data_IF_902689024014
#
_entry.id   IF_902689024014
#
_cell.length_a   1.000
_cell.length_b   1.000
_cell.length_c   1.000
_cell.angle_alpha   90.00
_cell.angle_beta   90.00
_cell.angle_gamma   90.00
#
_symmetry.space_group_name_H-M   'P 1'
#
loop_
_entity.id
_entity.type
_entity.pdbx_description
1 polymer ?
#
# COMPACT_ATOMS: atom_id res chain seq x y z
N UNK A 1 -30.29 0.37 15.44
CA UNK A 1 -29.30 0.91 15.63
C UNK A 1 -27.78 0.30 14.84
N UNK A 2 -27.72 1.13 13.48
CA UNK A 2 -26.74 0.51 12.48
C UNK A 2 -25.48 0.23 12.78
N UNK A 3 -25.08 0.43 13.95
CA UNK A 3 -23.22 -0.10 14.47
C UNK A 3 -24.00 -1.61 14.96
N UNK A 4 -25.00 -1.77 16.09
CA UNK A 4 -24.93 -2.85 16.30
C UNK A 4 -24.77 -4.30 15.40
N UNK A 5 -25.37 -3.55 13.87
CA UNK A 5 -25.57 -4.55 13.07
C UNK A 5 -24.52 -4.60 12.56
N UNK A 6 -23.52 -3.52 12.26
CA UNK A 6 -22.11 -4.15 11.71
C UNK A 6 -21.17 -4.80 12.76
N UNK A 7 -21.36 -4.96 13.96
CA UNK A 7 -20.53 -5.70 15.06
C UNK A 7 -21.25 -7.28 15.00
N UNK A 8 -22.47 -7.03 14.87
CA UNK A 8 -22.98 -8.54 14.66
C UNK A 8 -22.32 -9.64 13.25
N UNK A 9 -22.25 -8.43 12.24
CA UNK A 9 -21.55 -9.13 10.89
C UNK A 9 -20.05 -9.35 11.12
N UNK A 10 -19.24 -8.21 11.71
CA UNK A 10 -17.75 -8.74 12.18
C UNK A 10 -17.89 -10.59 12.85
N UNK A 11 -18.64 -10.32 14.03
CA UNK A 11 -18.97 -11.32 14.74
C UNK A 11 -18.72 -12.45 14.20
N UNK A 12 -19.80 -12.47 13.62
CA UNK A 12 -20.74 -14.01 12.21
C UNK A 12 -19.08 -14.02 11.42
N UNK A 13 -18.58 -13.32 10.96
CA UNK A 13 -17.33 -13.64 9.91
C UNK A 13 -16.51 -14.36 10.42
N UNK A 14 -16.28 -13.45 11.82
CA UNK A 14 -15.41 -14.41 12.55
C UNK A 14 -15.69 -16.02 12.92
N UNK A 15 -16.63 -16.04 14.07
CA UNK A 15 -17.10 -17.40 13.80
C UNK A 15 -17.57 -18.39 13.16
N UNK A 16 -17.56 -17.58 11.21
CA UNK A 16 -17.39 -18.70 10.42
C UNK A 16 -15.88 -19.14 10.31
N UNK A 17 -15.04 -18.42 10.59
CA UNK A 17 -13.30 -18.72 10.36
C UNK A 17 -13.32 -19.58 11.63
N UNK A 18 -13.74 -19.37 12.56
CA UNK A 18 -13.26 -20.30 13.84
C UNK A 18 -13.82 -21.59 13.69
N UNK A 19 -14.99 -21.72 12.90
CA UNK A 19 -15.94 -22.62 12.73
C UNK A 19 -14.90 -23.73 11.53
N UNK A 20 -14.27 -23.02 11.08
CA UNK A 20 -13.22 -23.79 9.76
C UNK A 20 -11.93 -24.04 10.60
N UNK A 21 -11.82 -23.46 11.47
CA UNK A 21 -10.59 -24.06 12.52
C UNK A 21 -9.34 -23.20 11.87
N UNK A 22 -9.84 -21.84 10.78
CA UNK A 22 -8.81 -21.14 10.68
C UNK A 22 -8.33 -20.16 12.05
N UNK A 23 -9.31 -19.94 12.52
CA UNK A 23 -8.48 -19.29 14.01
C UNK A 23 -9.13 -19.77 15.28
N UNK A 24 -8.59 -19.96 15.96
CA UNK A 24 -8.52 -21.10 17.58
C UNK A 24 -9.71 -19.78 18.27
N UNK A 25 -10.19 -20.00 19.21
CA UNK A 25 -11.02 -19.46 20.99
C UNK A 25 -10.56 -18.09 21.05
N UNK A 26 -9.19 -18.01 21.29
CA UNK A 26 -8.13 -17.16 22.11
C UNK A 26 -7.68 -15.95 20.71
N UNK A 27 -8.32 -16.66 19.41
CA UNK A 27 -8.24 -15.27 18.15
C UNK A 27 -9.43 -14.76 18.31
N UNK A 28 -10.81 -15.80 18.16
CA UNK A 28 -12.48 -15.35 18.26
C UNK A 28 -12.41 -14.07 19.23
N UNK A 29 -12.23 -14.47 20.90
CA UNK A 29 -11.95 -13.76 21.54
C UNK A 29 -11.33 -12.45 21.60
N UNK A 30 -10.18 -12.39 21.07
CA UNK A 30 -9.38 -11.36 20.90
C UNK A 30 -9.72 -10.37 20.06
N UNK A 31 -10.37 -10.54 19.06
CA UNK A 31 -11.31 -9.86 17.66
C UNK A 31 -12.20 -9.66 17.72
N UNK A 32 -13.09 -10.48 18.55
CA UNK A 32 -14.39 -9.96 18.98
C UNK A 32 -14.68 -8.69 19.35
N UNK A 33 -15.89 -8.07 18.55
CA UNK A 33 -16.74 -6.87 18.46
C UNK A 33 -17.50 -6.76 20.08
N UNK A 34 -18.22 -7.79 20.11
CA UNK A 34 -19.48 -7.97 21.19
C UNK A 34 -18.98 -7.75 22.61
N UNK A 35 -17.20 -7.74 23.13
CA UNK A 35 -17.35 -7.75 24.40
C UNK A 35 -16.64 -6.46 24.72
N UNK A 36 -16.38 -4.70 23.27
CA UNK A 36 -16.40 -3.90 23.29
C UNK A 36 -16.99 -2.70 23.69
N UNK A 37 -16.89 -1.99 24.48
CA UNK A 37 -17.15 -0.51 24.05
C UNK A 37 -16.68 0.38 23.64
N UNK A 38 -17.41 1.74 23.35
CA UNK A 38 -16.95 2.51 22.92
C UNK A 38 -16.68 2.53 21.70
N UNK A 39 -16.88 1.72 20.65
CA UNK A 39 -16.33 1.22 19.42
C UNK A 39 -17.64 2.70 18.71
N UNK A 40 -16.70 2.94 17.48
CA UNK A 40 -17.75 4.08 16.80
C UNK A 40 -16.72 4.20 15.23
N UNK A 41 -17.37 4.84 14.46
CA UNK A 41 -17.47 4.84 13.29
C UNK A 41 -16.47 6.16 12.81
N UNK A 42 -15.25 5.89 11.92
CA UNK A 42 -14.56 7.11 11.06
C UNK A 42 -15.62 7.50 10.84
N UNK A 43 -15.64 9.26 10.59
CA UNK A 43 -16.26 10.56 10.20
C UNK A 43 -15.27 11.11 8.65
N UNK A 44 -16.06 10.63 7.65
CA UNK A 44 -15.36 11.89 6.52
C UNK A 44 -15.67 12.83 6.78
N UNK A 45 -14.52 14.03 6.16
CA UNK A 45 -14.62 15.74 6.60
C UNK A 45 -13.47 16.12 5.48
N UNK A 46 -13.85 16.88 5.21
CA UNK A 46 -12.78 18.08 4.06
C UNK A 46 -12.03 19.04 4.53
N UNK A 47 -10.99 19.19 4.29
CA UNK A 47 -9.82 20.25 5.02
C UNK A 47 -9.46 20.86 3.90
N UNK A 48 -8.74 21.89 3.60
CA UNK A 48 -8.41 22.86 2.40
C UNK A 48 -7.18 22.12 1.92
N UNK A 49 -7.00 22.24 0.71
CA UNK A 49 -5.48 21.73 0.16
C UNK A 49 -4.69 22.84 0.16
N UNK A 50 -3.61 23.08 0.75
CA UNK A 50 -3.17 24.35 1.06
C UNK A 50 -1.71 24.27 -0.40
N UNK A 51 -2.00 24.20 -1.15
CA UNK A 51 -1.60 24.64 -2.60
C UNK A 51 -1.81 26.06 -3.23
N UNK A 52 -1.09 27.19 -3.32
CA UNK A 52 -0.70 28.18 -3.59
C UNK A 52 -2.02 28.61 -4.73
N UNK A 53 -3.05 27.97 -5.22
CA UNK A 53 -4.19 28.54 -6.51
C UNK A 53 -5.81 29.02 -5.71
N UNK A 54 -5.97 30.13 -6.62
CA UNK A 54 -7.28 30.98 -6.71
C UNK A 54 -8.36 30.13 -6.28
N UNK A 55 -8.71 28.37 -6.50
CA UNK A 55 -9.41 27.95 -5.98
C UNK A 55 -9.35 27.09 -4.74
N UNK A 56 -10.02 27.15 -4.10
CA UNK A 56 -10.11 26.29 -2.56
C UNK A 56 -10.08 25.02 -2.76
N UNK A 57 -9.38 24.05 -3.18
CA UNK A 57 -9.39 22.53 -3.15
C UNK A 57 -9.67 22.25 -2.12
N UNK A 58 -10.31 20.99 -1.89
CA UNK A 58 -10.51 20.58 -0.80
C UNK A 58 -10.22 18.99 -0.51
N UNK A 59 -9.72 18.24 0.48
CA UNK A 59 -9.17 16.50 0.96
C UNK A 59 -10.33 15.97 1.42
N UNK A 60 -10.57 15.07 1.41
CA UNK A 60 -11.10 13.89 1.97
C UNK A 60 -10.43 13.61 2.57
N UNK A 61 -10.73 13.41 4.14
CA UNK A 61 -10.24 13.25 5.38
C UNK A 61 -10.96 12.13 6.47
N UNK A 62 -10.55 10.99 7.03
CA UNK A 62 -11.07 10.17 8.38
C UNK A 62 -10.69 10.74 9.13
N UNK A 63 -11.91 10.63 10.47
CA UNK A 63 -11.48 10.87 11.55
C UNK A 63 -10.66 9.58 11.93
N UNK A 64 -9.76 9.44 13.23
CA UNK A 64 -9.44 8.60 13.48
C UNK A 64 -9.94 7.34 13.70
N UNK A 65 -9.40 5.99 13.09
CA UNK A 65 -9.82 4.82 12.93
C UNK A 65 -9.71 3.81 14.73
N UNK A 66 -8.86 4.70 15.37
CA UNK A 66 -8.80 3.78 16.38
C UNK A 66 -9.85 2.94 17.21
N UNK A 67 -10.79 3.47 17.68
CA UNK A 67 -12.12 3.03 17.65
C UNK A 67 -13.17 2.47 16.87
N UNK A 68 -12.62 2.12 15.88
CA UNK A 68 -13.31 1.50 14.48
C UNK A 68 -13.24 0.06 14.65
N UNK A 69 -14.64 -0.50 14.51
CA UNK A 69 -14.96 -2.27 14.65
C UNK A 69 -13.84 -3.04 14.06
N UNK A 70 -12.94 -2.57 13.38
CA UNK A 70 -11.92 -3.36 12.24
C UNK A 70 -10.92 -2.94 12.62
N UNK A 71 -10.41 -1.61 13.48
CA UNK A 71 -8.99 -1.70 14.01
C UNK A 71 -8.12 -2.51 14.54
N UNK A 72 -8.48 -3.44 15.74
CA UNK A 72 -7.87 -4.40 16.34
C UNK A 72 -7.28 -5.48 15.49
N UNK A 73 -8.26 -6.01 14.59
CA UNK A 73 -8.05 -6.75 13.26
C UNK A 73 -7.07 -6.26 12.47
N UNK A 74 -6.67 -5.10 11.94
CA UNK A 74 -6.07 -4.14 11.20
C UNK A 74 -4.37 -4.27 12.20
N UNK A 75 -4.64 -3.64 13.56
CA UNK A 75 -3.33 -3.57 14.29
C UNK A 75 -2.70 -5.08 14.41
N UNK A 76 -3.32 -5.91 14.51
CA UNK A 76 -2.80 -7.25 14.72
C UNK A 76 -1.90 -7.75 13.41
N UNK A 77 -2.67 -7.56 12.41
CA UNK A 77 -2.44 -7.87 11.27
C UNK A 77 -1.25 -7.49 10.33
N UNK A 78 -1.10 -5.99 10.46
CA UNK A 78 -0.37 -4.69 10.05
C UNK A 78 1.17 -5.59 10.17
N UNK A 79 1.66 -5.33 11.82
CA UNK A 79 3.14 -5.66 11.70
C UNK A 79 3.34 -7.23 11.60
N UNK A 80 2.52 -8.28 11.16
CA UNK A 80 2.35 -9.42 11.09
C UNK A 80 2.88 -9.72 9.76
N UNK A 81 2.18 -8.73 8.75
CA UNK A 81 2.48 -8.65 7.18
C UNK A 81 3.38 -8.05 6.96
N UNK A 82 3.81 -6.86 7.91
CA UNK A 82 4.70 -5.96 7.42
C UNK A 82 6.11 -6.66 7.61
N UNK A 83 6.54 -7.72 8.44
CA UNK A 83 7.72 -7.91 8.23
C UNK A 83 7.72 -9.08 7.29
N UNK A 84 6.95 -9.41 6.65
CA UNK A 84 7.35 -10.60 5.90
C UNK A 84 7.52 -10.14 4.48
N UNK A 85 6.65 -8.74 4.28
CA UNK A 85 6.88 -8.04 2.71
C UNK A 85 8.33 -7.64 2.83
N UNK A 86 8.63 -6.85 4.17
CA UNK A 86 10.56 -6.07 4.22
C UNK A 86 10.87 -6.82 3.90
N UNK A 87 11.15 -7.84 4.16
CA UNK A 87 11.96 -9.11 3.89
C UNK A 87 12.02 -8.95 2.57
N UNK A 88 10.96 -9.18 1.77
CA UNK A 88 11.17 -9.50 0.54
C UNK A 88 11.42 -7.80 -0.07
N UNK A 89 10.95 -6.90 -0.12
CA UNK A 89 10.78 -5.85 -0.86
C UNK A 89 12.09 -4.89 -0.25
N UNK A 90 12.41 -5.07 0.64
CA UNK A 90 13.96 -4.26 1.09
C UNK A 90 14.66 -3.45 0.31
N UNK A 91 15.17 -4.03 -0.76
CA UNK A 91 15.97 -3.69 -2.05
C UNK A 91 15.06 -2.37 -2.82
N UNK A 92 14.39 -2.89 -2.94
CA UNK A 92 13.34 -2.19 -4.00
C UNK A 92 12.13 -0.92 -3.20
N UNK A 93 12.09 -0.98 -1.82
CA UNK A 93 11.21 0.27 -1.27
C UNK A 93 12.36 1.05 -0.42
N UNK A 94 11.79 2.40 0.01
CA UNK A 94 13.14 3.25 0.71
C UNK A 94 11.75 3.28 1.93
N UNK A 95 12.00 4.11 3.84
CA UNK A 95 11.71 4.25 4.15
C UNK A 95 11.40 5.79 4.34
N UNK A 96 12.87 6.42 4.41
CA UNK A 96 12.45 8.13 4.08
C UNK A 96 13.82 8.61 3.00
N UNK A 97 13.57 9.76 3.31
CA UNK A 97 14.95 10.22 2.96
C UNK A 97 15.87 10.53 3.59
N UNK A 98 16.50 9.46 4.24
CA UNK A 98 17.91 8.97 5.03
C UNK A 98 17.96 7.65 4.08
N UNK A 99 17.24 7.03 4.18
CA UNK A 99 17.37 5.20 3.74
C UNK A 99 17.46 5.45 2.15
N UNK A 100 16.80 6.49 1.71
CA UNK A 100 16.82 6.88 0.12
C UNK A 100 18.19 7.69 -0.69
N UNK A 101 18.31 8.25 0.00
CA UNK A 101 19.98 9.31 0.19
C UNK A 101 21.15 8.01 0.35
N UNK A 102 20.81 6.93 1.30
CA UNK A 102 21.71 5.74 1.55
C UNK A 102 21.83 5.14 0.43
N UNK A 103 20.88 4.64 0.06
CA UNK A 103 20.74 3.77 -1.13
C UNK A 103 21.29 3.86 -2.40
N UNK A 104 20.89 5.69 -2.94
CA UNK A 104 20.91 6.10 -4.16
C UNK A 104 22.91 5.96 -4.18
N UNK A 105 22.99 7.05 -2.96
CA UNK A 105 24.46 6.81 -2.94
C UNK A 105 25.53 5.73 -2.91
N UNK A 106 24.89 4.92 -2.59
CA UNK A 106 25.84 3.27 -2.61
C UNK A 106 25.61 2.90 -3.94
N UNK A 107 24.29 2.85 -4.61
CA UNK A 107 24.36 2.63 -6.13
C UNK A 107 25.40 3.84 -6.87
N UNK A 108 25.44 4.92 -6.48
CA UNK A 108 26.28 6.15 -7.23
C UNK A 108 27.59 5.54 -7.51
N UNK A 109 28.38 5.31 -6.01
CA UNK A 109 29.70 4.88 -5.86
C UNK A 109 29.71 3.86 -6.69
N UNK A 110 29.29 2.69 -6.47
CA UNK A 110 29.48 1.37 -7.23
C UNK A 110 29.38 1.19 -8.85
N UNK A 111 28.88 2.59 -9.25
CA UNK A 111 28.58 2.86 -11.19
C UNK A 111 30.32 2.95 -11.34
N UNK A 112 31.04 1.79 -12.35
CA UNK A 112 32.17 1.58 -12.96
C UNK A 112 32.68 2.48 -14.22
N UNK A 113 31.43 2.53 -14.61
CA UNK A 113 30.80 3.40 -16.09
C UNK A 113 30.30 4.72 -16.03
N UNK A 114 30.55 5.24 -17.44
CA UNK A 114 30.74 6.86 -17.52
C UNK A 114 28.89 7.36 -17.07
N UNK A 115 29.24 8.28 -16.26
CA UNK A 115 27.79 8.97 -15.83
C UNK A 115 27.04 9.55 -16.41
N UNK A 116 27.76 9.62 -17.44
CA UNK A 116 27.18 10.63 -19.05
C UNK A 116 26.07 10.20 -19.36
N UNK A 117 24.68 10.84 -19.75
CA UNK A 117 23.65 9.60 -20.18
C UNK A 117 22.59 10.04 -19.34
N UNK A 118 22.95 9.36 -18.20
CA UNK A 118 22.12 8.95 -17.04
C UNK A 118 21.11 10.13 -16.61
N UNK A 119 20.13 9.51 -17.12
CA UNK A 119 18.67 10.31 -16.67
C UNK A 119 18.29 10.00 -15.17
N UNK A 120 17.10 10.23 -14.82
CA UNK A 120 16.47 10.30 -13.78
C UNK A 120 15.21 10.59 -13.77
N UNK A 121 14.09 9.40 -13.64
CA UNK A 121 12.71 9.59 -13.69
C UNK A 121 12.22 9.13 -12.36
N UNK A 122 11.09 9.94 -11.86
CA UNK A 122 9.96 9.66 -11.04
C UNK A 122 8.82 9.52 -11.55
N UNK A 123 8.33 8.34 -10.96
CA UNK A 123 6.99 7.97 -11.09
C UNK A 123 5.63 8.49 -9.96
N UNK A 124 4.62 8.83 -10.21
CA UNK A 124 3.36 8.65 -9.53
C UNK A 124 1.96 7.56 -9.91
N UNK A 125 2.24 7.00 -9.30
CA UNK A 125 0.51 5.84 -9.11
C UNK A 125 -0.81 6.83 -8.43
N UNK A 126 -1.68 7.25 -9.18
CA UNK A 126 -2.61 8.07 -8.63
C UNK A 126 -3.95 6.92 -8.75
N UNK A 127 -4.54 7.48 -7.95
CA UNK A 127 -5.79 6.98 -7.46
C UNK A 127 -5.49 5.31 -6.94
N UNK A 128 -4.75 4.62 -6.71
CA UNK A 128 -4.88 3.04 -6.16
C UNK A 128 -5.35 3.18 -5.26
N UNK A 129 -5.50 4.00 -4.08
CA UNK A 129 -6.35 3.68 -2.95
C UNK A 129 -8.11 3.97 -2.57
N UNK A 130 -8.23 4.62 -4.03
CA UNK A 130 -9.32 5.18 -4.39
C UNK A 130 -10.14 3.70 -4.87
N UNK A 131 -9.29 3.22 -6.21
CA UNK A 131 -9.96 2.62 -6.88
C UNK A 131 -9.64 1.17 -7.15
N UNK A 132 -8.32 0.54 -6.37
CA UNK A 132 -8.28 -0.62 -6.46
C UNK A 132 -9.17 -1.43 -5.74
N UNK A 133 -9.36 -3.01 -6.38
CA UNK A 133 -10.43 -3.72 -5.88
C UNK A 133 -9.78 -4.47 -4.71
N UNK A 134 -10.54 -4.67 -3.49
CA UNK A 134 -10.45 -5.50 -2.43
C UNK A 134 -9.65 -6.92 -3.04
N UNK A 135 -10.45 -7.56 -4.24
CA UNK A 135 -10.24 -8.68 -4.83
C UNK A 135 -8.53 -8.63 -5.42
N UNK A 136 -7.88 -7.36 -5.66
CA UNK A 136 -6.87 -7.21 -6.68
C UNK A 136 -5.92 -7.42 -4.90
N UNK A 137 -6.11 -6.45 -3.75
CA UNK A 137 -5.52 -6.40 -2.80
C UNK A 137 -5.23 -7.78 -2.17
N UNK A 138 -5.69 -8.34 -1.98
CA UNK A 138 -6.41 -10.17 -1.56
C UNK A 138 -5.40 -10.98 -2.13
N UNK A 139 -5.23 -10.69 -3.74
CA UNK A 139 -4.65 -12.11 -4.65
C UNK A 139 -3.09 -11.82 -4.26
N UNK A 140 -2.54 -9.71 -3.90
CA UNK A 140 -1.53 -9.29 -3.75
C UNK A 140 -1.07 -10.70 -2.58
N UNK A 141 -1.74 -9.94 -1.35
CA UNK A 141 -1.28 -10.32 -0.17
C UNK A 141 -1.45 -11.91 -0.45
N UNK A 142 -2.11 -12.93 -0.75
CA UNK A 142 -1.98 -13.69 -1.18
C UNK A 142 -0.89 -14.71 -1.99
N UNK A 143 -0.47 -13.81 -2.87
CA UNK A 143 0.91 -14.21 -3.64
C UNK A 143 2.03 -13.91 -2.87
N UNK A 144 1.84 -12.81 -2.17
CA UNK A 144 2.83 -12.54 -0.98
C UNK A 144 3.39 -13.91 -0.31
N UNK A 145 1.92 -14.20 0.75
CA UNK A 145 2.39 -15.28 1.36
C UNK A 145 2.48 -16.55 1.18
N UNK A 146 2.72 -17.13 -0.19
CA UNK A 146 2.71 -18.17 -0.64
C UNK A 146 4.30 -18.14 -1.55
N UNK A 147 5.31 -16.91 -1.26
CA UNK A 147 6.41 -17.03 -2.36
C UNK A 147 7.18 -17.50 -1.09
N UNK A 148 8.41 -18.73 -2.17
CA UNK A 148 8.94 -19.44 -1.41
C UNK A 148 10.25 -18.56 -0.85
N UNK A 149 10.79 -17.42 -1.17
CA UNK A 149 11.88 -16.80 -0.45
C UNK A 149 11.48 -16.04 1.27
N UNK A 150 10.11 -16.31 1.57
CA UNK A 150 9.56 -15.81 3.13
C UNK A 150 9.87 -17.11 3.62
N UNK A 151 11.01 -16.30 4.51
CA UNK A 151 11.66 -16.72 6.05
C UNK A 151 10.92 -16.77 6.73
N UNK A 152 10.01 -17.01 7.70
CA UNK A 152 9.34 -16.39 8.81
C UNK A 152 8.50 -17.53 8.80
N UNK A 153 7.57 -18.19 10.10
CA UNK A 153 5.98 -18.68 10.12
C UNK A 153 5.74 -17.39 11.05
N UNK A 154 4.14 -17.30 10.07
CA UNK A 154 3.55 -16.61 11.21
C UNK A 154 3.10 -17.97 11.91
N UNK A 155 3.95 -18.08 12.97
CA UNK A 155 3.68 -19.40 13.62
C UNK A 155 2.36 -19.55 14.28
N UNK A 156 1.07 -19.06 14.15
CA UNK A 156 -0.12 -19.45 14.36
C UNK A 156 -1.38 -19.14 13.66
N UNK A 157 -1.08 -18.59 12.59
CA UNK A 157 -1.95 -18.52 11.56
C UNK A 157 -1.88 -19.15 10.20
N UNK A 158 -2.44 -19.76 9.39
CA UNK A 158 -2.16 -19.88 8.30
C UNK A 158 -2.31 -19.03 7.28
N UNK A 159 -1.84 -18.94 5.95
CA UNK A 159 -1.95 -18.33 4.94
C UNK A 159 -3.00 -18.18 4.73
N UNK A 160 -3.98 -18.72 4.24
CA UNK A 160 -5.52 -18.55 4.20
C UNK A 160 -5.89 -17.90 5.28
N UNK A 161 -5.92 -18.39 6.59
CA UNK A 161 -6.28 -17.30 7.87
C UNK A 161 -5.64 -15.81 8.07
N UNK A 162 -4.80 -15.65 7.02
CA UNK A 162 -4.73 -13.94 7.18
C UNK A 162 -5.15 -13.14 6.47
N UNK A 163 -5.35 -14.17 5.21
CA UNK A 163 -6.40 -13.69 4.01
C UNK A 163 -7.69 -13.06 4.49
N UNK A 164 -8.25 -14.00 4.41
CA UNK A 164 -9.83 -14.41 5.55
C UNK A 164 -10.08 -13.16 6.63
N UNK A 165 -8.78 -12.68 7.35
CA UNK A 165 -8.66 -11.51 8.58
C UNK A 165 -8.85 -10.89 7.74
N UNK A 166 -7.75 -10.42 7.00
CA UNK A 166 -8.11 -9.03 5.94
C UNK A 166 -9.14 -9.23 5.03
N UNK A 167 -9.62 -9.41 4.46
CA UNK A 167 -10.99 -9.77 3.64
C UNK A 167 -12.16 -8.73 4.44
N UNK A 168 -11.99 -9.71 5.99
CA UNK A 168 -13.19 -9.36 7.28
C UNK A 168 -12.49 -7.49 7.34
N UNK A 169 -11.28 -6.62 7.36
CA UNK A 169 -11.08 -5.84 7.41
C UNK A 169 -11.37 -4.37 6.47
N UNK A 170 -11.56 -5.20 5.08
CA UNK A 170 -11.57 -4.50 3.84
C UNK A 170 -13.34 -4.41 3.65
N UNK A 171 -13.84 -5.45 3.63
CA UNK A 171 -15.19 -5.74 3.65
C UNK A 171 -16.20 -5.22 4.64
N UNK A 172 -15.13 -4.74 5.51
CA UNK A 172 -16.34 -3.97 6.84
C UNK A 172 -15.71 -2.62 7.48
N UNK A 173 -15.08 -1.76 6.66
CA UNK A 173 -14.51 -0.83 6.49
C UNK A 173 -16.00 0.61 6.35
N UNK A 174 -16.52 0.98 7.25
CA UNK A 174 -17.70 1.65 7.31
C UNK A 174 -17.22 2.95 7.71
N UNK A 175 -17.55 3.96 7.46
CA UNK A 175 -17.72 5.32 8.12
C UNK A 175 -19.02 6.19 7.72
N UNK A 176 -19.02 7.29 8.64
CA UNK A 176 -19.95 7.84 8.37
C UNK A 176 -19.53 9.23 7.78
N UNK A 177 -20.85 10.02 6.45
CA UNK A 177 -21.14 11.03 6.03
C UNK A 177 -21.98 11.98 6.37
N UNK A 178 -22.26 13.33 6.55
CA UNK A 178 -23.50 13.84 6.84
C UNK A 178 -24.47 12.66 7.09
N UNK A 179 -24.48 12.20 8.50
CA UNK A 179 -25.43 11.43 9.24
C UNK A 179 -25.82 9.88 9.02
N UNK A 180 -25.24 10.03 7.38
CA UNK A 180 -25.25 8.45 6.66
C UNK A 180 -24.26 7.10 7.08
N UNK A 181 -24.56 6.33 7.03
CA UNK A 181 -23.32 5.48 6.94
C UNK A 181 -22.96 4.54 5.68
N UNK A 182 -21.96 4.40 5.15
CA UNK A 182 -21.38 4.25 4.07
C UNK A 182 -20.60 3.21 4.38
N UNK A 183 -19.66 2.01 3.09
CA UNK A 183 -18.76 1.42 3.47
C UNK A 183 -17.98 1.59 2.14
N UNK A 184 -16.62 1.53 2.52
CA UNK A 184 -15.52 1.05 0.84
C UNK A 184 -16.03 -0.18 0.53
N UNK A 185 -16.84 -0.13 -0.95
CA UNK A 185 -16.89 -1.03 -1.79
C UNK A 185 -15.34 -1.60 -2.72
N UNK A 186 -15.01 -0.32 -2.69
CA UNK A 186 -13.56 -0.52 -3.14
C UNK A 186 -12.14 1.15 -3.09
N UNK A 187 -11.11 0.31 -3.09
CA UNK A 187 -10.18 1.24 -2.41
C UNK A 187 -9.65 0.90 -0.89
N UNK A 188 -9.35 1.35 -0.61
CA UNK A 188 -9.05 1.44 0.99
C UNK A 188 -8.71 2.86 1.71
N UNK A 189 -9.32 2.98 2.87
CA UNK A 189 -8.48 4.21 3.65
C UNK A 189 -7.71 4.29 3.85
N UNK A 190 -6.88 5.70 3.67
CA UNK A 190 -5.15 5.79 3.50
C UNK A 190 -4.78 6.25 5.10
N UNK A 191 -5.70 6.62 6.27
CA UNK A 191 -5.24 6.20 7.35
C UNK A 191 -5.40 5.11 8.41
N UNK A 192 -5.82 3.90 8.01
CA UNK A 192 -5.59 2.45 8.56
C UNK A 192 -3.91 1.95 7.81
N UNK A 193 -3.67 2.06 8.47
CA UNK A 193 -1.92 1.59 8.03
C UNK A 193 -2.34 0.03 7.57
N UNK A 194 -2.90 -0.69 8.02
CA UNK A 194 -2.87 -2.29 6.78
C UNK A 194 -3.32 -1.62 5.50
N UNK A 195 -4.11 -0.77 4.99
CA UNK A 195 -4.43 -0.37 4.28
C UNK A 195 -2.98 0.20 2.97
N UNK A 196 -2.16 0.94 3.34
CA UNK A 196 -1.10 1.10 2.93
C UNK A 196 0.22 -0.23 2.58
N UNK A 197 -0.03 -0.72 3.67
CA UNK A 197 0.47 -1.65 3.37
C UNK A 197 0.19 -3.23 2.09
N UNK A 198 -1.21 -3.16 2.42
CA UNK A 198 -1.73 -3.87 0.97
C UNK A 198 -1.34 -3.15 -0.15
N UNK A 199 -1.81 -2.15 -0.44
CA UNK A 199 -1.53 -1.35 -1.55
C UNK A 199 -0.32 -1.23 -2.10
N UNK A 200 0.74 -1.54 -1.04
CA UNK A 200 2.28 -1.70 -1.33
C UNK A 200 2.32 -3.20 -1.54
N UNK A 201 2.28 -4.19 -1.10
CA UNK A 201 2.22 -5.30 -1.64
C UNK A 201 1.51 -5.31 -2.97
N UNK A 202 0.66 -4.68 -3.01
CA UNK A 202 -0.07 -4.81 -4.82
C UNK A 202 1.15 -4.05 -5.77
N UNK A 203 1.70 -3.20 -5.43
CA UNK A 203 2.40 -2.75 -6.10
C UNK A 203 3.86 -3.28 -6.32
N UNK A 204 4.18 -4.26 -5.38
CA UNK A 204 5.39 -4.74 -5.32
C UNK A 204 5.49 -5.85 -6.56
N UNK A 205 4.06 -7.09 -7.27
CA UNK A 205 3.54 -7.68 -7.92
C UNK A 205 3.46 -7.05 -9.17
N UNK A 206 3.01 -5.88 -8.91
CA UNK A 206 2.83 -4.81 -10.16
C UNK A 206 3.67 -4.63 -11.53
N UNK A 207 4.95 -4.07 -10.25
CA UNK A 207 6.11 -3.30 -10.60
C UNK A 207 7.57 -4.50 -11.25
N UNK A 208 6.84 -6.03 -10.90
CA UNK A 208 7.84 -7.05 -11.84
C UNK A 208 8.29 -6.91 -13.07
N UNK A 209 7.90 -6.29 -14.27
CA UNK A 209 8.14 -5.98 -15.47
C UNK A 209 9.15 -5.41 -15.61
N UNK A 210 9.30 -3.88 -14.67
CA UNK A 210 9.72 -2.81 -14.27
C UNK A 210 11.30 -3.69 -13.75
N UNK A 211 11.45 -4.16 -12.84
CA UNK A 211 12.12 -4.85 -11.91
C UNK A 211 13.55 -5.76 -12.97
N UNK A 212 12.88 -6.27 -14.07
CA UNK A 212 13.69 -6.95 -14.46
C UNK A 212 14.32 -6.12 -15.48
N UNK A 213 13.35 -4.85 -15.91
CA UNK A 213 14.50 -3.63 -16.80
C UNK A 213 15.09 -3.16 -16.05
N UNK A 214 15.27 -3.10 -14.84
CA UNK A 214 16.11 -2.65 -14.23
C UNK A 214 17.16 -3.19 -13.96
N UNK A 215 17.03 -4.56 -13.61
CA UNK A 215 18.32 -5.79 -12.71
C UNK A 215 18.97 -5.63 -14.51
N UNK A 216 18.59 -5.85 -15.93
CA UNK A 216 18.92 -6.03 -17.25
C UNK A 216 20.26 -4.93 -17.11
N UNK A 217 19.90 -3.58 -16.52
CA UNK A 217 20.16 -2.37 -17.29
C UNK A 217 20.98 -1.70 -16.13
N UNK A 218 21.46 -2.51 -15.03
CA UNK A 218 22.01 -2.30 -13.71
C UNK A 218 21.83 -0.44 -13.54
N UNK A 219 20.18 -0.41 -13.13
CA UNK A 219 19.86 1.10 -13.32
C UNK A 219 19.51 0.71 -11.74
N UNK A 220 19.36 2.43 -11.13
CA UNK A 220 18.50 2.23 -9.89
C UNK A 220 16.98 2.45 -9.56
N UNK A 221 16.44 1.47 -9.00
CA UNK A 221 15.26 1.99 -8.87
C UNK A 221 14.57 1.66 -7.24
N UNK A 222 13.93 2.33 -7.00
CA UNK A 222 13.24 2.37 -5.39
C UNK A 222 12.00 3.13 -5.05
N UNK A 223 11.13 2.73 -4.57
CA UNK A 223 10.05 3.09 -4.26
C UNK A 223 9.40 3.68 -3.08
N UNK A 224 8.39 4.51 -2.54
CA UNK A 224 7.73 5.44 -1.57
C UNK A 224 6.74 5.07 -1.81
N UNK A 225 6.10 4.30 -0.65
CA UNK A 225 4.52 4.25 -1.24
C UNK A 225 4.02 3.98 -2.95
N UNK A 226 3.30 5.36 -3.48
CA UNK A 226 2.86 5.46 -4.79
C UNK A 226 3.87 6.03 -5.64
N UNK A 227 5.07 6.39 -5.17
CA UNK A 227 5.83 7.13 -5.83
C UNK A 227 7.35 6.12 -5.74
N UNK A 228 7.64 6.57 -7.34
CA UNK A 228 8.73 5.61 -7.66
C UNK A 228 10.32 6.53 -8.09
N UNK A 229 11.46 6.16 -7.98
CA UNK A 229 12.39 6.75 -8.24
C UNK A 229 13.40 5.68 -9.44
N UNK A 230 13.91 6.37 -10.33
CA UNK A 230 14.75 5.35 -10.92
C UNK A 230 16.13 5.99 -11.63
N UNK A 231 16.80 5.72 -12.25
CA UNK A 231 17.48 5.73 -12.91
C UNK A 231 17.84 5.61 -14.08
N UNK A 232 17.93 6.07 -15.58
CA UNK A 232 17.69 5.52 -16.93
C UNK A 232 18.37 5.96 -17.87
N UNK A 233 19.24 5.05 -18.58
CA UNK A 233 20.19 4.92 -19.50
C UNK A 233 19.96 5.33 -21.23
N UNK A 234 19.02 4.54 -21.10
CA UNK A 234 18.07 4.28 -22.62
C UNK A 234 17.67 5.89 -22.84
N UNK A 235 17.05 5.53 -23.69
CA UNK A 235 16.21 6.76 -24.75
C UNK A 235 14.40 6.45 -23.70
N UNK A 236 14.35 7.95 -23.83
CA UNK A 236 12.87 8.44 -23.31
C UNK A 236 11.82 7.66 -23.53
N UNK A 237 12.05 7.45 -25.05
CA UNK A 237 10.77 6.48 -25.90
C UNK A 237 10.54 4.95 -25.05
N UNK A 238 12.22 4.60 -24.68
CA UNK A 238 11.91 2.63 -24.58
C UNK A 238 11.41 3.03 -22.80
N UNK A 239 11.58 4.56 -22.27
CA UNK A 239 10.86 4.10 -20.62
C UNK A 239 9.49 4.35 -20.98
N UNK A 240 9.09 5.13 -21.92
CA UNK A 240 8.04 5.16 -21.86
C UNK A 240 6.96 4.06 -22.30
N UNK A 241 7.45 3.42 -23.16
CA UNK A 241 6.83 1.90 -23.71
C UNK A 241 6.85 0.93 -22.54
N UNK A 242 7.85 1.16 -21.52
CA UNK A 242 7.55 0.29 -20.56
C UNK A 242 6.60 0.58 -19.29
N UNK A 243 6.30 2.04 -19.35
CA UNK A 243 5.26 2.85 -18.42
C UNK A 243 4.13 2.28 -18.93
N UNK A 244 4.23 2.43 -20.37
CA UNK A 244 2.73 2.08 -20.96
C UNK A 244 2.28 0.76 -20.96
N UNK A 245 3.24 -0.21 -20.91
CA UNK A 245 2.61 -1.86 -20.85
C UNK A 245 2.57 -1.87 -19.18
N UNK A 246 3.06 -1.23 -18.23
CA UNK A 246 2.56 -1.26 -16.96
C UNK A 246 1.22 -0.62 -16.71
N UNK A 247 0.95 0.38 -17.53
CA UNK A 247 0.06 1.51 -17.07
C UNK A 247 -1.66 0.14 -17.62
N UNK A 248 -1.34 -0.81 -18.90
CA UNK A 248 -2.04 -1.48 -19.19
C UNK A 248 -2.48 -2.71 -17.95
N UNK A 249 -1.86 -2.66 -17.15
CA UNK A 249 -1.93 -3.37 -16.40
C UNK A 249 -2.71 -3.35 -14.83
N UNK A 250 -2.81 -1.87 -14.65
CA UNK A 250 -3.43 -1.12 -14.03
C UNK A 250 -5.25 -1.04 -14.06
N UNK A 251 -6.20 -0.73 -13.12
CA UNK A 251 -7.58 -0.58 -13.36
C UNK A 251 -6.69 0.93 -14.47
N UNK A 252 -8.21 0.87 -15.27
CA UNK A 252 -8.56 2.12 -15.75
C UNK A 252 -8.25 3.47 -15.44
N UNK A 253 -9.38 3.11 -14.15
CA UNK A 253 -8.98 4.59 -13.13
C UNK A 253 -7.77 5.07 -12.17
N UNK A 254 -7.04 3.94 -11.90
CA UNK A 254 -5.89 4.19 -11.69
C UNK A 254 -4.49 4.50 -12.76
N UNK A 255 -4.00 5.80 -12.86
CA UNK A 255 -3.24 6.60 -13.74
C UNK A 255 -1.80 6.46 -13.20
N UNK A 256 -0.74 6.51 -14.21
CA UNK A 256 0.80 6.45 -13.68
C UNK A 256 1.44 7.98 -14.46
N UNK A 257 1.63 9.05 -13.49
CA UNK A 257 2.43 9.56 -14.30
C UNK A 257 3.72 9.44 -14.44
N UNK A 258 4.49 9.47 -15.17
CA UNK A 258 6.02 9.56 -15.83
C UNK A 258 6.55 11.03 -16.06
N UNK A 259 7.38 11.28 -15.44
CA UNK A 259 8.46 12.49 -15.48
C UNK A 259 9.38 12.10 -15.55
N UNK A 260 10.26 12.55 -16.09
CA UNK A 260 11.54 12.09 -16.72
C UNK A 260 12.65 13.55 -16.60
N UNK A 261 13.30 13.31 -15.94
CA UNK A 261 14.70 15.10 -15.97
C UNK A 261 16.14 14.16 -16.14
N UNK A 262 16.19 15.65 -17.69
CA UNK A 262 17.85 15.39 -18.09
C UNK A 262 19.03 15.95 -16.96
N UNK A 263 18.57 16.59 -15.94
CA UNK A 263 19.42 17.35 -15.25
C UNK A 263 19.93 17.06 -13.72
N UNK A 264 21.10 16.09 -13.77
CA UNK A 264 21.73 16.06 -12.80
C UNK A 264 22.39 16.38 -11.73
N UNK A 265 22.19 17.89 -11.95
CA UNK A 265 22.43 18.87 -11.05
C UNK A 265 21.27 19.13 -9.71
N UNK A 266 20.24 19.10 -10.37
CA UNK A 266 18.89 18.77 -9.27
C UNK A 266 18.93 17.59 -8.21
N UNK A 267 19.46 16.44 -8.63
CA UNK A 267 19.27 15.36 -8.29
C UNK A 267 20.25 15.28 -6.64
N UNK A 268 21.73 16.24 -7.01
CA UNK A 268 21.99 16.63 -5.12
C UNK A 268 21.58 17.51 -4.66
N UNK A 269 20.74 17.83 -5.07
CA UNK A 269 19.58 18.94 -4.59
C UNK A 269 18.15 18.51 -3.83
N UNK A 270 18.13 17.43 -4.20
CA UNK A 270 16.84 16.57 -3.42
C UNK A 270 17.15 17.27 -2.31
N UNK A 271 16.20 17.50 -1.81
CA UNK A 271 15.44 17.63 -0.31
C UNK A 271 14.17 17.02 -1.15
N UNK A 272 14.29 15.58 -1.39
CA UNK A 272 12.98 14.91 -1.02
C UNK A 272 12.21 15.05 0.40
N UNK A 273 11.45 16.05 0.18
CA UNK A 273 10.24 16.29 1.48
C UNK A 273 9.29 15.51 0.73
N UNK A 274 9.63 14.37 1.37
CA UNK A 274 8.64 13.32 1.69
C UNK A 274 7.56 13.58 2.91
#
# INVERSE_FOLDING_TARGET
DHLNDILALIDSQLQVLNNKKLINDDYLNQFSTSHRSNLKLPHLYFLPETNDDVHMCVQPRFSSYQHSPVQRLAQYLEPLIRSLFDNICRSTTVLNSQDFNTKFFHYWMQQSHTKQGIQFATFKIHDLYSNISHKELLEGLHTLLVNPLIIGRHDRLSNDAIVQLTSIVLRNNYFIYQDQIYRFARGCPLNLSLSQLLGSIYLHQWQTPLLRQIRLKDTFYVRFHDQGFLTWKESNDQLQIIFDELQQILPSEIQIILNIRSDLIYIIRFRVKF
#
